data_IF_407192606203
#
_entry.id   IF_407192606203
#
_cell.length_a   1.000
_cell.length_b   1.000
_cell.length_c   1.000
_cell.angle_alpha   90.00
_cell.angle_beta   90.00
_cell.angle_gamma   90.00
#
_symmetry.space_group_name_H-M   'P 1'
#
loop_
_entity.id
_entity.type
_entity.pdbx_description
1 polymer ?
#
# COMPACT_ATOMS: atom_id res chain seq x y z
N UNK A 1 28.72 57.51 21.53
CA UNK A 1 27.98 56.54 20.61
C UNK A 1 28.14 55.57 19.83
N UNK A 2 29.21 54.80 20.52
CA UNK A 2 29.06 53.46 19.88
C UNK A 2 28.78 52.39 20.56
N UNK A 3 28.28 53.07 22.01
CA UNK A 3 27.51 51.50 22.87
C UNK A 3 26.01 51.64 22.88
N UNK A 4 25.36 52.90 22.48
CA UNK A 4 24.15 52.88 22.45
C UNK A 4 24.05 52.26 20.95
N UNK A 5 24.31 52.16 19.92
CA UNK A 5 24.42 51.56 18.87
C UNK A 5 24.15 49.74 18.71
N UNK A 6 25.06 49.58 19.32
CA UNK A 6 25.35 48.10 19.85
C UNK A 6 24.22 47.61 20.91
N UNK A 7 23.93 48.28 21.60
CA UNK A 7 22.64 47.66 22.44
C UNK A 7 21.46 47.44 21.34
N UNK A 8 20.94 48.83 20.57
CA UNK A 8 19.64 48.92 19.69
C UNK A 8 19.91 47.90 18.79
N UNK A 9 21.41 47.21 18.43
CA UNK A 9 21.10 46.24 17.03
C UNK A 9 21.53 44.76 17.80
N UNK A 10 21.55 44.67 19.05
CA UNK A 10 21.19 43.56 20.11
C UNK A 10 20.00 43.45 20.40
N UNK A 11 19.13 44.30 20.43
CA UNK A 11 17.61 44.13 20.79
C UNK A 11 17.21 43.74 19.72
N UNK A 12 17.58 43.94 18.56
CA UNK A 12 16.72 43.51 16.79
C UNK A 12 17.19 42.32 16.42
N UNK A 13 18.62 42.25 17.55
CA UNK A 13 18.64 40.74 16.55
C UNK A 13 18.39 39.67 17.54
N UNK A 14 17.70 39.93 18.88
CA UNK A 14 17.42 39.33 19.67
C UNK A 14 16.19 38.01 19.21
N UNK A 15 14.91 39.01 18.74
CA UNK A 15 13.88 38.98 18.47
C UNK A 15 14.08 37.75 16.93
N UNK A 16 15.16 38.00 16.31
CA UNK A 16 15.59 37.04 15.26
C UNK A 16 15.84 35.70 15.45
N UNK A 17 16.56 36.00 16.65
CA UNK A 17 17.76 34.76 16.94
C UNK A 17 16.53 33.51 17.80
N UNK A 18 15.35 34.11 18.79
CA UNK A 18 14.52 33.68 19.72
C UNK A 18 13.79 32.79 18.15
N UNK A 19 12.89 33.84 17.27
CA UNK A 19 11.97 33.36 16.27
C UNK A 19 13.27 32.09 15.36
N UNK A 20 14.27 32.15 14.90
CA UNK A 20 15.13 31.26 14.39
C UNK A 20 15.26 29.87 15.35
N UNK A 21 15.16 30.18 16.53
CA UNK A 21 15.28 28.98 17.16
C UNK A 21 14.12 28.31 17.88
N UNK A 22 12.86 28.72 17.77
CA UNK A 22 11.96 28.59 17.85
C UNK A 22 10.98 27.21 16.16
N UNK A 23 11.43 28.10 15.37
CA UNK A 23 11.55 26.98 13.97
C UNK A 23 12.28 26.03 14.04
N UNK A 24 13.32 25.96 14.53
CA UNK A 24 14.63 25.00 14.48
C UNK A 24 14.02 24.02 15.79
N UNK A 25 13.86 24.32 16.68
CA UNK A 25 12.91 23.65 17.79
C UNK A 25 11.53 22.67 17.27
N UNK A 26 11.08 23.75 16.52
CA UNK A 26 9.68 22.45 15.68
C UNK A 26 10.41 21.48 14.65
N UNK A 27 11.00 22.24 13.82
CA UNK A 27 11.66 21.43 12.70
C UNK A 27 12.06 19.65 13.76
N UNK A 28 13.08 20.08 14.93
CA UNK A 28 13.55 19.52 15.67
C UNK A 28 12.44 18.35 16.00
N UNK A 29 11.29 19.00 16.91
CA UNK A 29 9.95 17.95 17.10
C UNK A 29 9.49 17.68 16.29
N UNK A 30 9.08 18.05 14.79
CA UNK A 30 8.27 16.95 14.07
C UNK A 30 9.49 15.62 13.84
N UNK A 31 10.74 16.26 13.34
CA UNK A 31 11.84 15.56 13.23
C UNK A 31 11.47 14.30 14.28
N UNK A 32 11.75 14.11 15.93
CA UNK A 32 11.80 13.28 16.47
C UNK A 32 10.82 12.86 16.41
N UNK A 33 9.18 13.15 16.28
CA UNK A 33 7.98 12.64 15.78
C UNK A 33 7.96 11.07 14.77
N UNK A 34 8.76 11.75 13.88
CA UNK A 34 9.46 10.69 12.66
C UNK A 34 10.45 9.93 12.67
N UNK A 35 11.56 9.97 14.16
CA UNK A 35 12.43 9.57 14.49
C UNK A 35 12.37 8.20 15.03
N UNK A 36 10.93 7.94 15.37
CA UNK A 36 10.65 6.71 16.09
C UNK A 36 10.27 5.92 14.93
N UNK A 37 9.33 6.07 13.70
CA UNK A 37 9.58 5.47 12.49
C UNK A 37 11.06 4.94 11.97
N UNK A 38 12.35 5.61 12.63
CA UNK A 38 13.81 5.19 12.03
C UNK A 38 14.37 4.13 12.83
N UNK A 39 14.35 4.31 14.43
CA UNK A 39 14.19 3.63 15.42
C UNK A 39 13.60 1.80 15.12
N UNK A 40 12.33 1.87 14.78
CA UNK A 40 11.74 0.69 14.74
C UNK A 40 11.92 -0.65 14.02
N UNK A 41 12.17 -1.80 13.95
CA UNK A 41 12.09 -2.79 13.00
C UNK A 41 11.69 -2.44 11.91
N UNK A 42 12.04 -2.88 10.42
CA UNK A 42 11.13 -2.46 9.26
C UNK A 42 9.92 -3.20 9.16
N UNK A 43 9.24 -4.15 9.83
CA UNK A 43 8.23 -4.53 10.39
C UNK A 43 7.30 -3.62 10.63
N UNK A 44 7.67 -2.73 11.88
CA UNK A 44 6.62 -2.13 12.84
C UNK A 44 6.40 -0.61 12.36
N UNK A 45 8.16 -0.39 11.49
CA UNK A 45 7.73 1.07 10.12
C UNK A 45 6.94 0.69 9.32
N UNK A 46 6.59 -0.34 8.52
CA UNK A 46 5.48 -1.04 7.75
C UNK A 46 4.47 -0.96 8.66
N UNK A 47 3.66 -1.17 9.63
CA UNK A 47 2.69 -1.42 10.22
C UNK A 47 2.47 0.13 10.59
N UNK A 48 3.24 0.96 10.86
CA UNK A 48 2.68 2.60 11.05
C UNK A 48 2.19 3.42 10.19
N UNK A 49 2.64 3.17 8.85
CA UNK A 49 2.34 3.23 7.65
C UNK A 49 1.05 3.08 7.08
N UNK A 50 -0.13 3.52 6.59
CA UNK A 50 -1.08 2.74 5.90
C UNK A 50 -0.92 2.06 4.75
N UNK A 51 -0.23 0.66 5.39
CA UNK A 51 -0.04 -0.35 4.02
C UNK A 51 -0.70 -0.44 2.68
N UNK A 52 0.31 -0.57 1.80
CA UNK A 52 -0.61 -0.53 0.46
C UNK A 52 -1.14 -1.43 0.53
N UNK A 53 -1.38 -2.60 0.77
CA UNK A 53 -2.58 -3.63 1.10
C UNK A 53 -3.75 -3.24 1.54
N UNK A 54 -3.43 -2.68 2.40
CA UNK A 54 -4.75 -2.14 3.56
C UNK A 54 -6.17 -1.20 2.97
N UNK A 55 -5.30 -0.32 2.04
CA UNK A 55 -5.61 0.44 0.92
C UNK A 55 -6.58 -0.34 -0.37
N UNK A 56 -5.63 -1.37 -0.92
CA UNK A 56 -6.06 -2.42 -1.93
C UNK A 56 -7.75 -3.10 -1.24
N UNK A 57 -7.24 -3.51 -0.12
CA UNK A 57 -8.20 -4.06 0.72
C UNK A 57 -9.55 -3.68 0.91
N UNK A 58 -9.39 -1.83 1.29
CA UNK A 58 -10.69 -1.11 1.43
C UNK A 58 -11.71 -1.04 -0.32
N UNK A 59 -10.20 -0.78 -0.93
CA UNK A 59 -11.17 -0.85 -2.47
C UNK A 59 -11.83 -1.89 -2.87
N UNK A 60 -11.52 -3.15 -2.65
CA UNK A 60 -11.92 -4.26 -3.33
C UNK A 60 -13.14 -4.66 -2.60
N UNK A 61 -13.31 -4.36 -1.15
CA UNK A 61 -14.38 -4.27 -0.20
C UNK A 61 -15.17 -3.49 -1.08
N UNK A 62 -15.43 -2.21 -0.95
CA UNK A 62 -16.24 -1.00 -2.12
C UNK A 62 -16.51 -1.60 -3.15
N UNK A 63 -16.03 -2.25 -4.07
CA UNK A 63 -16.17 -2.34 -6.01
C UNK A 63 -16.05 -3.89 -5.50
N UNK A 64 -16.32 -4.95 -4.88
CA UNK A 64 -16.60 -6.43 -5.21
C UNK A 64 -17.71 -6.51 -3.88
N UNK A 65 -18.85 -6.73 -4.59
CA UNK A 65 -20.30 -7.26 -4.77
C UNK A 65 -19.84 -8.46 -3.18
N UNK A 66 -21.08 -7.99 -2.12
CA UNK A 66 -20.96 -9.33 -1.24
C UNK A 66 -21.48 -10.64 -1.60
N UNK A 67 -21.02 -11.39 -1.67
CA UNK A 67 -21.36 -13.00 -2.11
C UNK A 67 -20.69 -13.51 -3.48
N UNK A 68 -19.91 -12.40 -3.96
CA UNK A 68 -19.07 -12.13 -5.38
C UNK A 68 -17.96 -13.48 -5.52
N UNK A 69 -17.77 -14.22 -6.39
CA UNK A 69 -16.54 -14.76 -5.73
C UNK A 69 -14.78 -13.95 -6.51
N UNK A 70 -14.02 -14.30 -5.64
CA UNK A 70 -12.99 -13.75 -5.73
C UNK A 70 -11.66 -14.34 -5.46
N UNK A 71 -10.79 -14.27 -6.67
CA UNK A 71 -9.27 -15.20 -6.58
C UNK A 71 -8.52 -13.81 -6.48
N UNK A 72 -7.46 -14.57 -5.36
CA UNK A 72 -6.35 -13.83 -4.80
C UNK A 72 -5.16 -14.09 -5.25
N UNK A 73 -4.53 -13.39 -5.97
CA UNK A 73 -3.01 -14.02 -6.43
C UNK A 73 -2.05 -13.33 -5.78
N UNK A 74 -1.38 -13.88 -5.08
CA UNK A 74 -0.41 -13.21 -4.22
C UNK A 74 0.61 -13.75 -4.38
N UNK A 75 2.06 -12.59 -5.15
CA UNK A 75 2.86 -13.49 -5.07
C UNK A 75 4.15 -13.72 -4.31
N UNK A 76 3.35 -13.89 -3.21
CA UNK A 76 4.69 -13.96 -1.81
C UNK A 76 4.11 -15.13 -1.51
N UNK A 77 5.28 -16.25 -1.17
CA UNK A 77 4.74 -17.75 -0.18
C UNK A 77 3.87 -16.95 0.97
N UNK A 78 2.85 -17.99 1.03
CA UNK A 78 2.23 -18.12 2.87
C UNK A 78 2.65 -17.99 3.82
N UNK A 79 3.60 -18.74 3.93
CA UNK A 79 4.91 -19.16 5.00
C UNK A 79 5.28 -17.52 5.26
N UNK A 80 5.55 -16.85 4.32
CA UNK A 80 6.88 -15.52 4.18
C UNK A 80 5.75 -14.40 5.42
N UNK A 81 6.62 -13.69 5.92
CA UNK A 81 5.95 -12.44 7.00
C UNK A 81 4.92 -11.33 6.07
N UNK A 82 5.33 -11.34 4.44
CA UNK A 82 4.68 -10.24 4.07
C UNK A 82 3.54 -11.14 3.38
N UNK A 83 3.85 -12.71 2.36
CA UNK A 83 2.71 -13.56 1.67
C UNK A 83 1.17 -13.77 2.98
N UNK A 84 1.81 -14.20 4.14
CA UNK A 84 0.93 -14.42 5.09
C UNK A 84 -0.43 -13.22 5.64
N UNK A 85 0.80 -12.14 5.85
CA UNK A 85 0.03 -10.56 6.51
C UNK A 85 -1.32 -10.32 5.45
N UNK A 86 -0.50 -10.84 3.87
CA UNK A 86 -1.91 -10.23 2.99
C UNK A 86 -3.03 -11.24 2.62
N UNK A 87 -2.58 -12.34 2.60
CA UNK A 87 -3.67 -13.56 2.76
C UNK A 87 -4.68 -13.30 3.64
N UNK A 88 -4.13 -12.85 4.92
CA UNK A 88 -5.00 -12.70 6.13
C UNK A 88 -5.95 -11.29 6.64
N UNK A 89 -5.03 -10.36 5.65
CA UNK A 89 -5.92 -8.95 5.30
C UNK A 89 -6.82 -8.71 4.33
N UNK A 90 -6.68 -9.52 3.27
CA UNK A 90 -7.70 -10.00 2.16
C UNK A 90 -8.80 -10.30 2.76
N UNK A 91 -8.42 -11.73 3.13
CA UNK A 91 -9.53 -12.52 4.07
C UNK A 91 -10.32 -11.98 5.23
N UNK A 92 -9.96 -11.30 5.59
CA UNK A 92 -10.36 -10.49 7.00
C UNK A 92 -11.22 -9.11 6.06
N UNK A 93 -11.10 -8.96 5.07
CA UNK A 93 -11.74 -7.74 4.61
C UNK A 93 -12.68 -8.39 3.73
N UNK A 94 -12.48 -8.87 3.08
CA UNK A 94 -13.33 -9.96 1.79
C UNK A 94 -14.46 -11.37 2.56
N UNK A 95 -14.26 -11.04 3.91
CA UNK A 95 -14.93 -12.12 4.52
C UNK A 95 -16.23 -12.24 4.31
N UNK A 96 -17.39 -11.94 3.39
CA UNK A 96 -18.41 -11.96 2.78
C UNK A 96 -18.66 -12.08 1.79
N UNK A 97 -17.36 -12.64 0.63
CA UNK A 97 -17.11 -12.82 -0.57
C UNK A 97 -16.73 -14.43 -0.21
N UNK A 98 -16.97 -14.95 -1.22
CA UNK A 98 -16.21 -16.13 -1.52
C UNK A 98 -14.75 -16.40 -2.47
N UNK A 99 -13.72 -16.16 -1.11
CA UNK A 99 -12.67 -15.99 -1.25
C UNK A 99 -11.57 -17.25 -1.86
N UNK A 100 -11.21 -17.50 -3.00
CA UNK A 100 -10.19 -18.59 -3.73
C UNK A 100 -8.87 -18.06 -3.02
N UNK A 101 -7.94 -18.12 -2.25
CA UNK A 101 -6.52 -18.00 -1.74
C UNK A 101 -5.89 -19.02 -3.31
N UNK A 102 -4.70 -18.02 -4.37
CA UNK A 102 -4.39 -18.56 -5.33
C UNK A 102 -3.06 -18.38 -5.18
N UNK A 103 -1.97 -19.50 -4.89
CA UNK A 103 -0.46 -19.48 -4.59
C UNK A 103 0.36 -19.75 -5.74
N UNK A 104 1.37 -19.35 -5.68
CA UNK A 104 2.43 -19.53 -6.71
C UNK A 104 2.77 -20.90 -6.64
N UNK A 105 3.15 -22.05 -5.62
CA UNK A 105 3.67 -22.77 -5.21
C UNK A 105 2.45 -23.97 -5.29
N UNK A 106 1.30 -23.81 -6.00
CA UNK A 106 0.19 -24.37 -6.46
C UNK A 106 0.03 -24.22 -8.15
N UNK A 107 0.27 -25.17 -8.42
CA UNK A 107 -1.08 -25.33 -9.87
C UNK A 107 -1.78 -24.76 -9.82
N UNK A 108 -2.71 -24.02 -10.64
CA UNK A 108 -4.44 -23.34 -10.58
C UNK A 108 -4.38 -23.54 -11.94
N UNK A 109 -6.38 -24.29 -11.88
CA UNK A 109 -6.87 -24.41 -13.19
C UNK A 109 -7.45 -23.36 -13.46
N UNK A 110 -7.31 -21.99 -14.61
CA UNK A 110 -7.83 -21.15 -15.07
C UNK A 110 -9.18 -21.24 -15.40
N UNK A 111 -9.77 -22.37 -15.75
CA UNK A 111 -11.06 -23.31 -16.22
C UNK A 111 -12.12 -22.77 -14.81
N UNK A 112 -11.56 -22.39 -13.50
CA UNK A 112 -12.15 -22.57 -12.22
C UNK A 112 -12.30 -21.19 -12.58
N UNK A 113 -12.34 -20.27 -13.16
CA UNK A 113 -12.77 -18.94 -13.47
C UNK A 113 -14.04 -19.17 -14.36
N UNK A 114 -15.13 -17.92 -13.65
CA UNK A 114 -16.28 -17.87 -14.28
C UNK A 114 -16.66 -16.78 -14.97
N UNK A 115 -17.34 -15.89 -15.86
CA UNK A 115 -17.72 -14.63 -16.00
C UNK A 115 -18.58 -14.12 -14.84
N UNK A 116 -18.11 -12.78 -14.47
CA UNK A 116 -18.70 -12.30 -13.26
C UNK A 116 -17.84 -12.42 -11.74
N UNK A 117 -17.09 -13.71 -11.83
CA UNK A 117 -15.84 -13.52 -11.19
C UNK A 117 -14.91 -12.33 -11.11
N UNK A 118 -14.00 -12.34 -9.95
CA UNK A 118 -13.45 -11.06 -9.46
C UNK A 118 -11.89 -11.45 -9.31
N UNK A 119 -11.00 -10.98 -9.84
CA UNK A 119 -9.39 -11.40 -9.97
C UNK A 119 -8.91 -9.98 -8.99
N UNK A 120 -7.99 -10.41 -8.01
CA UNK A 120 -7.18 -9.75 -7.57
C UNK A 120 -5.59 -9.88 -7.65
N UNK A 121 -5.04 -8.97 -8.37
CA UNK A 121 -4.06 -9.23 -8.50
C UNK A 121 -2.64 -8.33 -7.72
N UNK A 122 -1.58 -8.54 -7.37
CA UNK A 122 -0.53 -8.19 -6.63
C UNK A 122 0.47 -8.44 -6.85
N UNK A 123 1.65 -7.66 -8.40
CA UNK A 123 2.34 -7.63 -8.54
C UNK A 123 3.41 -6.80 -8.69
N UNK A 124 4.50 -7.27 -7.83
CA UNK A 124 5.91 -6.53 -7.47
C UNK A 124 6.65 -6.21 -8.63
N UNK A 125 7.32 -5.00 -7.98
CA UNK A 125 8.18 -3.94 -8.95
C UNK A 125 9.66 -4.97 -9.99
N UNK A 126 9.67 -6.15 -8.82
CA UNK A 126 11.26 -6.85 -8.95
C UNK A 126 10.94 -8.22 -9.84
N UNK A 127 9.59 -8.13 -10.27
CA UNK A 127 8.89 -9.78 -10.86
C UNK A 127 8.81 -8.78 -12.34
N UNK A 128 9.98 -9.83 -13.34
CA UNK A 128 9.20 -9.49 -14.49
C UNK A 128 8.52 -10.26 -15.30
N UNK A 129 7.24 -9.62 -15.20
CA UNK A 129 5.89 -10.51 -15.75
C UNK A 129 5.52 -12.14 -15.10
N UNK A 130 4.29 -12.94 -15.43
CA UNK A 130 3.49 -12.59 -16.28
C UNK A 130 2.05 -13.44 -15.90
N UNK A 131 1.44 -13.57 -14.69
CA UNK A 131 0.66 -13.94 -14.46
C UNK A 131 -0.80 -13.32 -14.33
N UNK A 132 -0.60 -11.91 -14.12
CA UNK A 132 -1.56 -11.15 -14.46
C UNK A 132 -1.93 -10.69 -16.37
N UNK A 133 -0.85 -10.46 -16.93
CA UNK A 133 -0.82 -10.36 -18.17
C UNK A 133 -1.06 -11.38 -18.94
N UNK A 134 -1.14 -12.54 -18.76
CA UNK A 134 -1.60 -13.90 -19.12
C UNK A 134 -3.15 -13.82 -18.78
N UNK A 135 -3.35 -13.66 -17.94
CA UNK A 135 -5.23 -13.36 -17.58
C UNK A 135 -5.40 -12.56 -18.33
N UNK A 136 -4.88 -11.35 -18.47
CA UNK A 136 -5.67 -10.73 -19.74
C UNK A 136 -5.68 -10.83 -20.70
N UNK A 137 -4.48 -11.40 -21.79
CA UNK A 137 -4.59 -11.76 -22.60
C UNK A 137 -5.36 -13.34 -22.97
N UNK A 138 -5.95 -13.60 -22.39
CA UNK A 138 -6.78 -14.95 -22.49
C UNK A 138 -8.00 -14.84 -21.29
N UNK A 139 -8.20 -13.90 -21.05
CA UNK A 139 -10.19 -13.65 -20.21
C UNK A 139 -10.15 -12.30 -20.72
N UNK A 140 -11.41 -11.81 -21.02
CA UNK A 140 -11.67 -10.17 -20.97
C UNK A 140 -12.08 -10.05 -19.49
N UNK A 141 -11.03 -9.28 -19.44
CA UNK A 141 -11.06 -8.64 -18.07
C UNK A 141 -11.38 -7.07 -18.34
N UNK A 142 -12.44 -6.71 -17.38
CA UNK A 142 -12.66 -5.35 -16.84
C UNK A 142 -11.44 -4.92 -15.80
N UNK A 143 -11.00 -3.80 -16.25
CA UNK A 143 -10.54 -3.29 -15.02
C UNK A 143 -11.05 -2.36 -13.84
N UNK A 144 -11.20 -2.93 -12.49
CA UNK A 144 -11.81 -1.81 -11.87
C UNK A 144 -11.67 -1.09 -11.16
N UNK A 145 -9.87 -0.99 -10.87
CA UNK A 145 -8.97 -0.56 -9.86
C UNK A 145 -7.65 -0.95 -10.26
N UNK A 146 -6.36 0.17 -10.38
CA UNK A 146 -5.19 0.00 -10.47
C UNK A 146 -4.67 0.88 -9.70
N UNK A 147 -3.80 0.19 -9.04
CA UNK A 147 -2.72 1.22 -8.07
C UNK A 147 -1.08 0.62 -8.13
N UNK A 148 -0.29 2.25 -8.53
CA UNK A 148 0.80 1.63 -8.26
C UNK A 148 1.71 2.12 -7.79
N UNK A 149 2.55 1.73 -6.77
CA UNK A 149 3.49 2.27 -5.69
C UNK A 149 4.85 1.58 -5.87
N UNK A 150 5.81 1.97 -5.47
CA UNK A 150 7.57 1.68 -5.53
C UNK A 150 7.84 0.41 -5.10
N UNK A 151 6.95 -0.16 -4.41
CA UNK A 151 6.55 -1.84 -4.50
C UNK A 151 5.66 -2.42 -4.96
N UNK A 152 5.47 -2.11 -6.12
CA UNK A 152 4.53 -2.50 -7.33
C UNK A 152 3.35 -2.71 -7.75
N UNK A 153 2.31 -2.77 -8.08
CA UNK A 153 1.16 -2.84 -8.91
C UNK A 153 -0.15 -3.92 -8.21
N UNK A 154 -1.13 -3.02 -7.96
CA UNK A 154 -1.97 -3.84 -7.42
C UNK A 154 -3.46 -3.42 -8.03
N UNK A 155 -4.00 -4.51 -8.94
CA UNK A 155 -4.96 -4.42 -9.73
C UNK A 155 -6.07 -5.29 -8.70
N UNK A 156 -7.48 -4.84 -9.39
CA UNK A 156 -9.06 -5.65 -9.55
C UNK A 156 -9.12 -5.52 -10.59
N UNK A 157 -9.89 -6.47 -10.81
CA UNK A 157 -10.67 -7.06 -12.56
C UNK A 157 -11.99 -7.95 -12.11
N UNK A 158 -12.52 -7.58 -12.90
CA UNK A 158 -14.07 -8.18 -13.15
C UNK A 158 -13.64 -9.30 -14.17
N UNK A 159 -14.02 -10.70 -14.61
CA UNK A 159 -14.48 -11.34 -15.86
C UNK A 159 -15.48 -10.58 -16.63
N UNK A 160 -15.87 -10.51 -17.87
CA UNK A 160 -16.84 -10.22 -18.50
C UNK A 160 -17.23 -11.70 -19.53
N UNK A 161 -18.48 -11.11 -19.89
CA UNK A 161 -18.68 -12.58 -21.28
C UNK A 161 -18.20 -11.62 -22.77
N UNK A 162 -17.33 -12.96 -23.48
CA UNK A 162 -17.20 -12.41 -25.09
C UNK A 162 -18.12 -12.19 -25.42
N UNK A 163 -18.18 -10.99 -25.82
CA UNK A 163 -19.54 -10.22 -27.14
C UNK A 163 -19.14 -10.92 -28.01
#
# INVERSE_FOLDING_TARGET
MKLLLRSKLLVLLLPVWIGGSIALFRAEWEGVRFAYLLQTEPAVRDAATVKPIDRFAIKAEELIPRGSKVFFFNPFPPRSSRGGFYEMRIKYQLYQRKLALVSFDREFDPAAIKNGDYLLFITPTDTPNTLESDFRERLPLKELYSWQDPGGVMSIYQTEADW
#
